data_IF_790870169205
#
_entry.id   IF_790870169205
#
_cell.length_a   1.000
_cell.length_b   1.000
_cell.length_c   1.000
_cell.angle_alpha   90.00
_cell.angle_beta   90.00
_cell.angle_gamma   90.00
#
_symmetry.space_group_name_H-M   'P 1'
#
loop_
_entity.id
_entity.type
_entity.pdbx_description
1 polymer ?
#
# COMPACT_ATOMS: atom_id res chain seq x y z
N UNK A 1 -2.84 -0.35 -17.63
CA UNK A 1 -3.49 -0.70 -16.18
C UNK A 1 -2.48 -1.72 -15.84
N UNK A 2 -1.83 -2.26 -16.55
CA UNK A 2 -0.93 -3.62 -16.39
C UNK A 2 0.14 -3.20 -15.32
N UNK A 3 1.06 -2.06 -15.69
CA UNK A 3 1.96 -1.57 -14.40
C UNK A 3 1.24 -1.01 -13.17
N UNK A 4 -0.13 -0.48 -13.37
CA UNK A 4 -0.67 -0.50 -11.92
C UNK A 4 -0.94 -1.84 -11.56
N UNK A 5 -1.50 -2.86 -11.96
CA UNK A 5 -2.00 -4.07 -10.83
C UNK A 5 -0.22 -4.60 -10.66
N UNK A 6 0.95 -4.52 -11.60
CA UNK A 6 2.01 -5.14 -10.94
C UNK A 6 2.29 -4.56 -9.67
N UNK A 7 2.37 -3.12 -9.90
CA UNK A 7 2.64 -2.57 -8.38
C UNK A 7 1.64 -2.82 -7.32
N UNK A 8 0.64 -2.78 -7.55
CA UNK A 8 -0.66 -2.59 -6.01
C UNK A 8 -0.34 -4.39 -5.77
N UNK A 9 0.07 -5.53 -7.05
CA UNK A 9 0.41 -7.12 -6.00
C UNK A 9 1.41 -6.48 -5.68
N UNK A 10 2.35 -6.08 -5.93
CA UNK A 10 3.85 -6.53 -5.19
C UNK A 10 3.90 -5.26 -3.97
N UNK A 11 2.88 -4.27 -4.03
CA UNK A 11 3.12 -3.24 -2.65
C UNK A 11 1.86 -3.61 -1.69
N UNK A 12 0.99 -4.99 -2.35
CA UNK A 12 -0.63 -4.65 -1.21
C UNK A 12 -0.35 -6.33 -0.95
N UNK A 13 -0.28 -7.09 -2.26
CA UNK A 13 -0.41 -8.34 -1.83
C UNK A 13 0.66 -9.30 -1.26
N UNK A 14 2.01 -8.86 -1.72
CA UNK A 14 3.06 -9.36 -1.39
C UNK A 14 3.92 -8.68 -0.12
N UNK A 15 3.26 -7.40 0.24
CA UNK A 15 3.96 -6.97 1.01
C UNK A 15 4.15 -7.65 2.54
N UNK A 16 3.77 -8.65 2.74
CA UNK A 16 3.79 -9.51 4.01
C UNK A 16 5.03 -10.22 3.45
N UNK A 17 5.04 -10.69 2.61
CA UNK A 17 6.40 -11.66 2.04
C UNK A 17 7.39 -10.73 2.30
N UNK A 18 7.16 -10.11 1.70
CA UNK A 18 8.33 -8.72 1.32
C UNK A 18 8.97 -8.36 2.95
N UNK A 19 7.98 -7.99 3.87
CA UNK A 19 8.70 -7.32 5.38
C UNK A 19 9.19 -8.30 5.83
N UNK A 20 8.29 -9.52 5.85
CA UNK A 20 9.55 -10.59 6.61
C UNK A 20 10.99 -10.73 6.45
N UNK A 21 11.10 -10.79 4.84
CA UNK A 21 12.55 -10.99 3.79
C UNK A 21 13.29 -9.75 4.48
N UNK A 22 13.21 -8.68 4.96
CA UNK A 22 13.64 -7.75 5.69
C UNK A 22 14.88 -7.90 6.29
N UNK A 23 15.73 -8.56 6.59
CA UNK A 23 16.35 -9.09 7.74
C UNK A 23 16.83 -8.12 8.27
N UNK A 24 17.43 -6.88 7.32
CA UNK A 24 18.23 -5.55 8.02
C UNK A 24 17.71 -5.08 8.93
N UNK A 25 15.89 -4.88 9.11
CA UNK A 25 14.97 -4.46 10.01
C UNK A 25 15.08 -4.81 11.06
N UNK A 26 14.88 -6.20 11.13
CA UNK A 26 15.15 -7.27 12.97
C UNK A 26 16.29 -7.00 12.95
N UNK A 27 17.54 -6.72 12.12
CA UNK A 27 18.66 -6.68 13.09
C UNK A 27 18.86 -5.30 13.75
N UNK A 28 18.63 -4.20 12.71
CA UNK A 28 18.62 -2.93 13.39
C UNK A 28 17.89 -2.50 14.64
N UNK A 29 16.17 -3.07 14.26
CA UNK A 29 15.83 -3.07 15.53
C UNK A 29 16.64 -3.67 17.14
N UNK A 30 17.33 -4.81 16.83
CA UNK A 30 17.62 -5.55 17.95
C UNK A 30 19.01 -4.98 17.98
N UNK A 31 19.85 -4.66 17.91
CA UNK A 31 20.88 -3.40 18.02
C UNK A 31 20.16 -2.12 18.86
N UNK A 32 18.95 -1.57 18.27
CA UNK A 32 18.56 -0.42 18.97
C UNK A 32 17.84 -0.82 19.87
N UNK A 33 17.24 -1.68 20.47
CA UNK A 33 16.62 -2.59 21.64
C UNK A 33 17.39 -2.65 22.69
N UNK A 34 18.52 -3.37 22.18
CA UNK A 34 19.65 -4.18 23.38
C UNK A 34 20.20 -2.51 23.38
N UNK A 35 20.84 -1.20 22.60
CA UNK A 35 21.40 -0.32 23.13
C UNK A 35 20.43 0.53 24.46
N UNK A 36 19.00 0.64 24.11
CA UNK A 36 18.09 1.56 24.70
C UNK A 36 17.80 0.68 26.09
N UNK A 37 17.96 -0.75 26.00
CA UNK A 37 18.10 -1.47 27.02
C UNK A 37 18.93 -1.50 28.33
N UNK A 38 20.45 -1.56 27.79
CA UNK A 38 21.66 -0.86 28.34
C UNK A 38 21.75 0.82 29.05
N UNK A 39 20.83 1.50 28.28
CA UNK A 39 20.92 3.17 29.07
C UNK A 39 19.86 2.92 29.90
N UNK A 40 18.50 1.91 29.90
CA UNK A 40 17.39 2.27 30.75
C UNK A 40 18.25 1.47 32.33
N UNK A 41 19.07 0.61 32.16
CA UNK A 41 20.64 0.41 33.39
C UNK A 41 21.02 1.18 33.72
N UNK A 42 21.66 2.08 33.30
CA UNK A 42 22.16 3.44 33.33
C UNK A 42 21.84 4.27 34.29
N UNK A 43 20.22 4.62 33.42
CA UNK A 43 19.31 5.10 34.09
C UNK A 43 18.67 5.35 35.34
N UNK A 44 18.84 3.81 35.46
CA UNK A 44 18.17 3.23 37.17
C UNK A 44 19.42 3.28 38.32
N UNK A 45 21.01 2.99 37.68
CA UNK A 45 21.95 3.13 38.55
C UNK A 45 21.93 5.01 38.97
N UNK A 46 21.95 5.47 37.93
CA UNK A 46 21.90 6.85 38.06
C UNK A 46 20.55 7.10 39.60
N UNK A 47 19.29 6.73 39.10
CA UNK A 47 18.56 7.29 39.89
C UNK A 47 18.56 6.79 41.29
N UNK A 48 18.90 5.72 41.36
CA UNK A 48 19.38 4.68 42.43
C UNK A 48 20.16 5.33 43.06
N UNK A 49 21.34 6.14 42.52
CA UNK A 49 22.23 6.95 43.84
C UNK A 49 21.40 8.07 44.29
N UNK A 50 20.74 9.01 43.43
CA UNK A 50 20.15 10.27 43.76
C UNK A 50 19.79 9.72 45.06
N UNK A 51 18.95 8.72 44.59
CA UNK A 51 18.19 8.09 46.26
C UNK A 51 18.78 8.04 47.52
N UNK A 52 20.08 7.07 47.08
CA UNK A 52 20.42 7.07 47.97
C UNK A 52 21.04 8.65 49.04
N UNK A 53 21.77 9.21 48.09
CA UNK A 53 22.00 10.59 48.46
C UNK A 53 21.18 11.19 49.08
N UNK A 54 19.71 11.66 48.89
CA UNK A 54 18.64 12.38 49.82
C UNK A 54 18.48 13.23 48.71
N UNK A 55 19.00 13.60 47.22
CA UNK A 55 18.77 14.72 46.67
C UNK A 55 17.04 14.55 46.07
N UNK A 56 16.59 13.51 45.80
CA UNK A 56 15.24 13.32 45.07
C UNK A 56 14.23 13.12 45.87
N UNK A 57 13.36 13.44 46.09
CA UNK A 57 12.24 13.49 46.65
C UNK A 57 11.20 11.67 46.27
N UNK A 58 10.85 10.56 47.32
CA UNK A 58 10.27 9.84 47.24
C UNK A 58 9.70 9.34 45.68
N UNK A 59 8.64 10.17 45.82
CA UNK A 59 7.32 10.41 45.02
C UNK A 59 7.84 10.47 43.50
N UNK A 60 9.04 11.36 43.71
CA UNK A 60 9.78 11.68 41.99
C UNK A 60 10.47 10.50 41.49
N UNK A 61 10.90 9.75 42.40
CA UNK A 61 12.09 9.11 42.00
C UNK A 61 10.58 7.88 41.59
N UNK A 62 9.51 7.30 42.28
CA UNK A 62 8.30 6.53 42.30
C UNK A 62 7.83 6.42 40.92
N UNK A 63 7.48 7.82 40.68
CA UNK A 63 6.83 7.99 39.11
C UNK A 63 7.45 8.32 38.25
N UNK A 64 8.91 8.27 38.73
CA UNK A 64 9.63 8.11 37.18
C UNK A 64 10.30 6.74 37.01
N UNK A 65 10.46 5.95 38.09
CA UNK A 65 10.60 4.42 37.67
C UNK A 65 9.43 3.66 37.01
N UNK A 66 8.17 4.34 37.52
CA UNK A 66 6.66 3.48 36.42
C UNK A 66 6.95 4.05 34.88
N UNK A 67 7.46 5.28 34.74
CA UNK A 67 8.00 5.85 33.57
C UNK A 67 8.72 4.79 33.08
N UNK A 68 9.44 4.93 33.41
CA UNK A 68 11.12 3.75 33.05
C UNK A 68 10.12 2.46 32.25
N UNK A 69 9.26 1.92 33.67
CA UNK A 69 9.01 0.66 33.21
C UNK A 69 8.10 0.70 31.90
N UNK A 70 7.27 1.42 31.94
CA UNK A 70 6.45 1.76 30.44
C UNK A 70 7.25 1.95 29.67
N UNK A 71 8.18 2.78 29.67
CA UNK A 71 9.36 3.04 28.19
C UNK A 71 9.96 1.70 27.75
N UNK A 72 10.55 1.02 28.88
CA UNK A 72 11.05 -0.44 28.75
C UNK A 72 10.27 -1.50 28.13
N UNK A 73 8.85 -1.36 28.15
CA UNK A 73 8.08 -2.22 27.69
C UNK A 73 7.50 -2.16 26.45
N UNK A 74 7.18 -0.71 26.36
CA UNK A 74 7.44 0.03 25.14
C UNK A 74 8.33 -0.46 24.04
N UNK A 75 9.76 0.05 24.55
CA UNK A 75 10.70 -0.31 23.31
C UNK A 75 10.85 -1.89 22.80
N UNK A 76 10.44 -2.70 24.00
CA UNK A 76 10.69 -4.20 23.68
C UNK A 76 9.68 -4.88 23.00
N UNK A 77 8.54 -4.20 22.85
CA UNK A 77 7.30 -4.76 21.65
C UNK A 77 6.96 -3.64 20.98
N UNK A 78 7.93 -2.53 20.96
CA UNK A 78 7.68 -2.02 19.82
C UNK A 78 7.52 -2.59 18.30
N UNK A 79 8.36 -3.19 17.97
CA UNK A 79 8.27 -4.30 16.62
C UNK A 79 7.30 -4.63 16.05
N UNK A 80 6.51 -5.52 17.62
CA UNK A 80 5.74 -6.49 17.89
C UNK A 80 4.08 -5.68 16.91
N UNK A 81 3.73 -4.12 17.67
CA UNK A 81 3.14 -3.39 18.03
C UNK A 81 2.78 -2.51 16.19
N UNK A 82 4.14 -2.42 15.74
CA UNK A 82 4.26 -1.74 14.56
C UNK A 82 3.94 -3.15 13.48
N UNK A 83 3.96 -4.10 13.96
CA UNK A 83 4.10 -5.50 13.01
C UNK A 83 2.23 -5.31 13.18
N UNK A 84 1.73 -5.81 14.10
CA UNK A 84 -0.17 -5.63 13.89
C UNK A 84 -0.05 -4.56 13.53
N UNK A 85 0.23 -3.33 13.59
CA UNK A 85 -0.54 -2.66 13.04
C UNK A 85 -0.63 -2.38 11.19
N UNK A 86 1.04 -2.77 10.77
CA UNK A 86 0.59 -2.86 9.49
C UNK A 86 -0.24 -4.30 8.78
N UNK A 87 -0.45 -5.56 9.58
CA UNK A 87 -1.16 -6.74 9.48
C UNK A 87 -2.52 -6.16 9.58
N UNK A 88 -2.61 -5.34 10.52
CA UNK A 88 -4.37 -4.77 10.17
C UNK A 88 -4.31 -4.15 9.11
N UNK A 89 -3.72 -2.95 9.14
CA UNK A 89 -3.55 -2.12 7.64
C UNK A 89 -4.06 -3.08 6.67
N UNK A 90 -3.10 -4.00 6.06
CA UNK A 90 -3.32 -4.72 4.97
C UNK A 90 -4.30 -5.72 4.93
N UNK A 91 -4.51 -6.29 6.18
CA UNK A 91 -6.37 -7.43 5.82
C UNK A 91 -7.55 -5.73 5.46
N UNK A 92 -7.08 -4.78 6.08
CA UNK A 92 -8.42 -3.77 5.39
C UNK A 92 -7.91 -3.40 4.23
N UNK A 93 -6.60 -3.06 3.51
CA UNK A 93 -6.93 -3.18 2.38
C UNK A 93 -6.64 -3.92 0.85
N UNK A 94 -6.61 -5.34 1.48
CA UNK A 94 -6.64 -6.62 0.28
C UNK A 94 -8.67 -6.59 1.16
N UNK A 95 -9.07 -6.83 1.93
CA UNK A 95 -10.31 -6.51 1.95
C UNK A 95 -11.01 -5.72 1.06
N UNK A 96 -11.24 -4.19 0.73
CA UNK A 96 -11.24 -3.25 -0.41
C UNK A 96 -10.99 -3.52 -1.69
N UNK A 97 -9.53 -3.93 -1.61
CA UNK A 97 -8.95 -4.45 -3.08
C UNK A 97 -10.02 -5.51 -3.80
N UNK A 98 -10.03 -6.61 -2.79
CA UNK A 98 -10.94 -7.62 -3.16
C UNK A 98 -12.72 -7.27 -3.60
N UNK A 99 -13.47 -6.47 -2.32
CA UNK A 99 -14.57 -6.24 -3.29
C UNK A 99 -14.55 -4.95 -3.91
N UNK A 100 -13.53 -4.47 -4.62
CA UNK A 100 -13.54 -3.72 -5.87
C UNK A 100 -13.22 -4.76 -6.85
N UNK A 101 -12.55 -5.76 -6.80
CA UNK A 101 -12.20 -7.13 -7.68
C UNK A 101 -13.49 -7.76 -8.26
N UNK A 102 -14.12 -8.12 -7.07
CA UNK A 102 -14.99 -9.11 -7.06
C UNK A 102 -16.76 -8.16 -7.60
N UNK A 103 -16.96 -6.97 -7.66
CA UNK A 103 -17.84 -6.32 -7.90
C UNK A 103 -18.28 -6.29 -9.48
N UNK A 104 -16.40 -6.06 -9.73
CA UNK A 104 -16.24 -5.85 -11.64
C UNK A 104 -16.37 -7.36 -12.30
N UNK A 105 -16.85 -7.93 -11.66
CA UNK A 105 -17.11 -9.49 -12.81
C UNK A 105 -16.02 -10.19 -12.87
N UNK A 106 -15.09 -10.46 -11.59
CA UNK A 106 -13.78 -11.10 -11.79
C UNK A 106 -12.57 -11.09 -13.39
N UNK A 107 -12.30 -11.62 -13.16
CA UNK A 107 -11.24 -11.76 -14.55
C UNK A 107 -11.85 -11.72 -15.72
N UNK A 108 -10.96 -10.23 -16.40
CA UNK A 108 -11.29 -10.69 -18.03
C UNK A 108 -10.88 -11.02 -18.66
N UNK A 109 -10.73 -12.37 -19.49
CA UNK A 109 -9.81 -13.14 -20.08
C UNK A 109 -8.80 -11.78 -21.24
N UNK A 110 -7.76 -10.94 -21.51
CA UNK A 110 -7.10 -10.59 -22.31
C UNK A 110 -6.58 -11.39 -23.31
N UNK A 111 -7.46 -11.82 -24.88
CA UNK A 111 -6.92 -12.58 -25.45
C UNK A 111 -6.10 -11.79 -26.22
N UNK A 112 -4.66 -12.07 -26.26
CA UNK A 112 -3.67 -11.53 -27.44
C UNK A 112 -3.50 -11.74 -28.56
N UNK A 113 -3.72 -10.98 -29.58
CA UNK A 113 -3.58 -11.04 -30.74
C UNK A 113 -2.95 -12.08 -31.20
N UNK A 114 -1.91 -13.21 -30.09
CA UNK A 114 -1.18 -14.47 -30.14
C UNK A 114 -2.39 -15.64 -30.75
N UNK A 115 -3.49 -15.39 -30.43
CA UNK A 115 -4.28 -16.16 -29.31
C UNK A 115 -4.01 -17.23 -28.52
N UNK A 116 -3.18 -16.87 -27.53
CA UNK A 116 -2.89 -17.43 -26.67
C UNK A 116 -3.80 -16.46 -24.94
N UNK A 117 -4.41 -17.46 -24.18
CA UNK A 117 -5.15 -17.12 -23.10
C UNK A 117 -4.19 -16.24 -22.50
N UNK A 118 -3.59 -15.06 -22.47
CA UNK A 118 -2.76 -14.09 -21.53
C UNK A 118 -3.25 -13.90 -20.53
N UNK A 119 -2.83 -14.50 -19.15
CA UNK A 119 -2.79 -13.72 -17.91
C UNK A 119 -4.48 -13.31 -17.79
N UNK A 120 -5.06 -14.10 -16.44
CA UNK A 120 -6.43 -13.47 -15.82
C UNK A 120 -5.37 -12.45 -15.34
N UNK A 121 -5.74 -11.10 -15.74
CA UNK A 121 -4.97 -9.89 -14.85
C UNK A 121 -6.39 -9.57 -14.27
N UNK A 122 -6.64 -10.08 -12.69
CA UNK A 122 -7.46 -9.58 -11.99
C UNK A 122 -6.69 -8.42 -10.72
N UNK A 123 -6.93 -7.16 -11.58
CA UNK A 123 -6.52 -6.01 -11.33
C UNK A 123 -7.17 -5.17 -11.08
N UNK A 124 -7.42 -4.42 -10.18
CA UNK A 124 -7.99 -2.90 -9.89
C UNK A 124 -8.42 -1.54 -10.96
N UNK A 125 -7.27 -2.15 -12.04
CA UNK A 125 -7.28 -1.29 -13.51
C UNK A 125 -7.99 -1.91 -14.54
N UNK A 126 -8.50 -2.90 -14.51
CA UNK A 126 -9.78 -3.29 -15.27
C UNK A 126 -11.36 -2.99 -14.79
N UNK A 127 -11.58 -3.19 -13.49
CA UNK A 127 -13.26 -2.19 -13.33
C UNK A 127 -12.81 -0.95 -13.33
N UNK A 128 -11.85 -0.35 -13.17
CA UNK A 128 -12.05 1.21 -13.85
C UNK A 128 -11.86 1.33 -15.00
N UNK A 129 -11.79 1.19 -15.90
CA UNK A 129 -11.32 0.66 -17.45
C UNK A 129 -13.00 0.82 -18.17
N UNK A 130 -13.56 -0.50 -17.45
CA UNK A 130 -15.07 -0.80 -17.44
C UNK A 130 -15.83 0.39 -17.32
N UNK A 131 -16.20 0.60 -16.40
CA UNK A 131 -16.62 1.39 -15.46
C UNK A 131 -16.82 2.32 -16.18
N UNK A 132 -15.42 3.44 -16.51
CA UNK A 132 -15.05 4.42 -16.96
C UNK A 132 -15.50 4.58 -18.75
N UNK A 133 -15.97 3.02 -19.33
CA UNK A 133 -16.24 2.70 -21.08
C UNK A 133 -15.41 2.65 -21.57
N UNK A 134 -13.88 2.74 -21.41
CA UNK A 134 -12.70 2.50 -22.26
C UNK A 134 -12.71 1.34 -22.71
N UNK A 135 -13.01 0.26 -22.45
CA UNK A 135 -13.13 -1.05 -23.07
C UNK A 135 -14.26 -1.09 -24.10
N UNK A 136 -15.49 0.13 -24.11
CA UNK A 136 -16.24 -0.13 -25.30
C UNK A 136 -15.83 0.64 -26.34
N UNK A 137 -14.45 1.68 -26.70
CA UNK A 137 -14.38 2.33 -27.44
C UNK A 137 -12.48 1.13 -28.42
N UNK A 138 -12.45 0.57 -27.34
CA UNK A 138 -11.60 -0.46 -27.74
C UNK A 138 -11.88 -1.66 -28.68
N UNK A 139 -13.11 -2.27 -28.43
CA UNK A 139 -13.52 -3.72 -28.50
C UNK A 139 -14.06 -3.22 -30.11
N UNK A 140 -14.23 -4.23 -30.98
CA UNK A 140 -14.39 -5.08 -32.44
C UNK A 140 -15.71 -3.65 -32.40
N UNK A 141 -16.64 -3.84 -32.27
CA UNK A 141 -17.79 -3.16 -32.28
C UNK A 141 -18.22 -2.00 -31.28
N UNK A 142 -17.41 -1.32 -30.73
CA UNK A 142 -17.53 -0.06 -29.74
C UNK A 142 -17.02 1.20 -30.88
N UNK A 143 -16.46 0.78 -31.96
CA UNK A 143 -16.16 1.47 -32.91
C UNK A 143 -17.34 2.04 -34.09
N UNK A 144 -17.59 0.41 -33.85
CA UNK A 144 -18.89 0.91 -35.12
C UNK A 144 -20.30 1.33 -34.24
N UNK A 145 -20.09 0.83 -32.78
CA UNK A 145 -21.40 1.28 -32.14
C UNK A 145 -21.20 2.97 -32.41
N UNK A 146 -20.14 3.41 -32.00
CA UNK A 146 -19.86 4.85 -31.75
C UNK A 146 -20.23 5.67 -33.30
N UNK A 147 -19.76 5.23 -34.10
CA UNK A 147 -19.76 5.66 -35.95
C UNK A 147 -21.45 5.37 -36.18
N UNK A 148 -22.09 4.26 -35.47
CA UNK A 148 -23.45 4.19 -36.10
C UNK A 148 -24.07 5.20 -35.21
N UNK A 149 -23.91 5.28 -34.09
CA UNK A 149 -25.03 6.50 -33.23
C UNK A 149 -24.47 7.95 -33.41
N UNK A 150 -22.93 8.31 -34.26
CA UNK A 150 -22.96 9.83 -34.60
C UNK A 150 -23.13 9.86 -35.86
N UNK A 151 -24.33 10.49 -36.23
CA UNK A 151 -25.13 10.91 -37.82
C UNK A 151 -23.91 12.57 -37.63
N UNK A 152 -23.01 12.34 -38.60
CA UNK A 152 -22.53 13.64 -38.99
C UNK A 152 -21.31 13.52 -38.85
N UNK A 153 -20.54 14.27 -40.20
CA UNK A 153 -19.01 13.95 -40.74
C UNK A 153 -18.05 14.88 -39.20
N UNK A 154 -18.53 15.77 -39.02
CA UNK A 154 -17.47 16.31 -38.07
C UNK A 154 -17.43 15.48 -36.40
N UNK A 155 -18.35 14.84 -35.98
CA UNK A 155 -18.52 13.71 -34.49
C UNK A 155 -17.68 12.72 -34.75
N UNK A 156 -17.67 11.84 -36.20
CA UNK A 156 -16.72 11.02 -36.50
C UNK A 156 -15.28 10.91 -36.51
N UNK A 157 -15.32 12.31 -36.54
CA UNK A 157 -13.93 13.15 -36.13
C UNK A 157 -13.44 13.20 -34.65
N UNK A 158 -14.49 13.75 -33.79
CA UNK A 158 -14.26 14.86 -32.84
C UNK A 158 -14.84 13.15 -30.98
N UNK A 159 -15.12 12.20 -32.07
CA UNK A 159 -15.35 11.09 -30.85
C UNK A 159 -14.27 10.27 -30.54
N UNK A 160 -13.76 10.31 -31.23
CA UNK A 160 -12.14 9.56 -31.55
C UNK A 160 -11.40 10.21 -30.75
N UNK A 161 -11.57 11.21 -30.83
CA UNK A 161 -10.22 12.69 -30.27
C UNK A 161 -10.50 12.27 -28.72
N UNK A 162 -11.89 12.63 -28.53
CA UNK A 162 -11.85 12.70 -27.29
C UNK A 162 -11.95 11.75 -26.12
N UNK A 163 -11.69 10.14 -26.72
CA UNK A 163 -11.54 9.26 -26.49
C UNK A 163 -9.81 9.08 -26.04
N UNK A 164 -9.44 9.37 -27.17
CA UNK A 164 -7.72 9.26 -27.27
C UNK A 164 -7.57 10.48 -26.17
N UNK A 165 -8.24 11.42 -25.66
CA UNK A 165 -7.78 12.28 -24.47
C UNK A 165 -8.19 11.82 -23.26
N UNK A 166 -9.47 11.67 -23.02
CA UNK A 166 -9.86 10.49 -21.89
C UNK A 166 -8.54 9.47 -21.91
N UNK A 167 -8.52 8.80 -22.95
CA UNK A 167 -7.30 7.91 -22.64
C UNK A 167 -5.66 8.04 -21.89
N UNK A 168 -5.78 8.67 -22.59
CA UNK A 168 -4.17 9.69 -21.91
C UNK A 168 -4.40 10.77 -20.38
N UNK A 169 -5.63 10.75 -20.08
CA UNK A 169 -5.50 11.22 -18.74
C UNK A 169 -5.73 10.01 -17.70
N UNK A 170 -6.46 8.89 -18.14
CA UNK A 170 -6.91 7.80 -17.62
C UNK A 170 -5.46 7.30 -17.32
N UNK A 171 -4.38 7.23 -18.27
CA UNK A 171 -2.77 6.37 -18.37
C UNK A 171 -2.34 7.49 -17.64
N UNK A 172 -2.25 8.64 -17.81
CA UNK A 172 -1.61 9.38 -16.59
C UNK A 172 -2.08 9.47 -15.04
N UNK A 173 -3.07 9.09 -14.26
CA UNK A 173 -3.84 8.64 -13.25
C UNK A 173 -3.39 7.55 -12.92
N UNK A 174 -3.38 6.59 -14.16
CA UNK A 174 -2.86 5.22 -13.45
C UNK A 174 -1.04 4.93 -13.22
N UNK A 175 -0.35 5.82 -13.87
CA UNK A 175 0.98 6.19 -13.45
C UNK A 175 1.21 6.95 -12.05
N UNK A 176 0.19 7.79 -12.15
CA UNK A 176 0.75 8.99 -11.08
C UNK A 176 0.42 7.99 -9.75
N UNK A 177 -1.23 7.35 -10.19
CA UNK A 177 -1.45 6.51 -8.41
C UNK A 177 0.38 4.86 -8.07
N UNK A 178 0.60 4.62 -9.27
CA UNK A 178 1.27 3.27 -9.33
C UNK A 178 2.69 3.79 -8.62
N UNK A 179 3.44 5.35 -9.32
CA UNK A 179 4.02 6.30 -8.71
C UNK A 179 4.42 6.30 -7.11
N UNK A 180 3.06 7.13 -6.37
CA UNK A 180 2.51 7.47 -5.01
C UNK A 180 2.77 5.99 -4.23
N UNK A 181 2.28 4.77 -4.92
CA UNK A 181 2.68 2.74 -4.37
C UNK A 181 3.57 2.69 -4.59
N UNK A 182 4.92 3.01 -5.15
CA UNK A 182 6.39 2.75 -5.17
C UNK A 182 7.09 4.03 -4.30
N UNK A 183 6.73 4.85 -4.19
CA UNK A 183 7.43 6.24 -3.20
C UNK A 183 6.99 5.31 -1.74
N UNK A 184 5.87 5.31 -1.39
CA UNK A 184 5.38 4.37 -0.42
C UNK A 184 6.13 2.84 -0.05
N UNK A 185 6.71 2.48 -0.80
CA UNK A 185 7.48 1.30 -0.52
C UNK A 185 8.84 1.54 0.18
N UNK A 186 9.46 2.32 -1.09
CA UNK A 186 11.00 2.96 -0.81
C UNK A 186 10.65 3.33 0.85
#
# INVERSE_FOLDING_TARGET
>A
GTLLDFVLKYTIIDLKLNLESLTGINIAWKVIKDLMNIAFIFILIYKGIELIIGVGSKESIKNFISALVIAALLVNFSLFFTRVLIDASNIVTLGFYKTIVESSGGSIPITLPTGQTALNITGISVPFMTNLGLTTFWGTDGFDAVRTSVGGNWNMVLTPLIGIFLFLITAMVFVAVAAIFIIRYI
#
